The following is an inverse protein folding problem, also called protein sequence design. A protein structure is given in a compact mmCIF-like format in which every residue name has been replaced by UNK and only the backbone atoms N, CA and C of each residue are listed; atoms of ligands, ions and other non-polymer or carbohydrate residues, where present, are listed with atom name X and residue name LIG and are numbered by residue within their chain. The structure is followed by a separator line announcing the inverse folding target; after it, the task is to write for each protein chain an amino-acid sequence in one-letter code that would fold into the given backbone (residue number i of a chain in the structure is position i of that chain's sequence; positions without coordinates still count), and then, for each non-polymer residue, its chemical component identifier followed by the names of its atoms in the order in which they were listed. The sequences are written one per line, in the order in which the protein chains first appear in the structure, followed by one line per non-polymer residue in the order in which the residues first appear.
data_IF_319565593616
#
_entry.id   IF_319565593616
#
_cell.length_a   1.000
_cell.length_b   1.000
_cell.length_c   1.000
_cell.angle_alpha   90.00
_cell.angle_beta   90.00
_cell.angle_gamma   90.00
#
_symmetry.space_group_name_H-M   'P 1'
#
loop_
_entity.id
_entity.type
_entity.pdbx_description
1 polymer ?
#
# COMPACT_ATOMS: atom_id res chain seq x y z
N UNK A 1 7.78 -15.05 -31.21
CA UNK A 1 8.48 -14.59 -30.38
C UNK A 1 8.40 -15.34 -28.93
N UNK A 2 10.01 -15.17 -28.43
CA UNK A 2 9.55 -16.37 -27.29
C UNK A 2 8.94 -15.25 -25.90
N UNK A 3 8.04 -16.55 -25.33
CA UNK A 3 7.53 -15.59 -24.21
C UNK A 3 8.31 -16.24 -23.00
N UNK A 4 9.03 -14.73 -22.71
CA UNK A 4 9.97 -15.16 -21.28
C UNK A 4 8.99 -15.34 -19.96
N UNK A 5 9.04 -16.77 -19.46
CA UNK A 5 7.87 -16.57 -18.10
C UNK A 5 9.10 -15.76 -17.13
N UNK A 6 7.88 -14.87 -16.79
CA UNK A 6 8.98 -13.60 -15.83
C UNK A 6 8.64 -14.75 -14.51
N UNK A 7 9.94 -15.17 -14.03
CA UNK A 7 9.77 -15.63 -12.23
C UNK A 7 9.06 -14.55 -11.22
N UNK A 8 7.51 -14.66 -11.22
CA UNK A 8 6.62 -13.53 -10.26
C UNK A 8 6.93 -14.27 -8.96
N UNK A 9 8.26 -13.90 -8.03
CA UNK A 9 8.32 -14.14 -6.76
C UNK A 9 6.61 -13.82 -6.03
N UNK A 10 5.88 -14.40 -5.11
CA UNK A 10 4.17 -14.37 -5.16
C UNK A 10 4.49 -14.13 -3.45
N UNK A 11 4.23 -13.17 -2.77
CA UNK A 11 4.15 -13.14 -1.34
C UNK A 11 2.95 -14.15 -0.62
N UNK A 12 4.43 -14.91 0.30
CA UNK A 12 3.85 -16.12 0.46
C UNK A 12 3.99 -16.10 2.18
N UNK A 13 3.88 -17.75 2.80
CA UNK A 13 3.45 -17.55 3.93
C UNK A 13 4.71 -17.41 4.69
N UNK A 14 5.98 -17.89 4.36
CA UNK A 14 7.14 -17.25 4.75
C UNK A 14 7.57 -15.52 5.17
N UNK A 15 7.12 -15.11 3.96
CA UNK A 15 7.31 -13.61 3.76
C UNK A 15 6.14 -13.28 4.68
N UNK A 16 5.37 -13.28 4.78
CA UNK A 16 4.13 -13.14 5.68
C UNK A 16 4.46 -13.07 7.50
N UNK A 17 4.98 -13.92 7.53
CA UNK A 17 5.40 -14.57 8.90
C UNK A 17 6.41 -13.43 9.58
N UNK A 18 7.88 -13.35 8.70
CA UNK A 18 8.57 -12.20 8.10
C UNK A 18 7.92 -10.84 8.84
N UNK A 19 7.32 -10.49 7.81
CA UNK A 19 6.67 -9.23 7.69
C UNK A 19 5.95 -8.93 9.47
N UNK A 20 5.22 -9.61 9.71
CA UNK A 20 4.60 -9.56 10.57
C UNK A 20 5.65 -9.49 12.40
N UNK A 21 6.30 -10.10 11.67
CA UNK A 21 7.31 -9.96 13.28
C UNK A 21 8.12 -9.12 12.99
N UNK A 22 8.50 -8.15 11.98
CA UNK A 22 9.16 -7.09 11.88
C UNK A 22 7.78 -5.68 12.44
N UNK A 23 6.96 -5.44 12.01
CA UNK A 23 5.50 -4.85 12.35
C UNK A 23 5.34 -5.22 14.07
N UNK A 24 5.31 -6.18 14.60
CA UNK A 24 5.08 -6.40 16.02
C UNK A 24 6.28 -6.11 16.98
N UNK A 25 7.70 -6.22 16.79
CA UNK A 25 9.19 -5.34 16.80
C UNK A 25 8.88 -4.02 17.12
N UNK A 26 8.12 -3.49 15.87
CA UNK A 26 8.31 -2.38 15.64
C UNK A 26 7.25 -1.20 16.62
N UNK A 27 5.94 -1.95 16.46
CA UNK A 27 4.75 -1.75 17.61
C UNK A 27 5.68 -2.03 19.31
N UNK A 28 5.66 -2.90 19.25
CA UNK A 28 6.42 -3.13 21.01
C UNK A 28 7.68 -2.44 21.37
N UNK A 29 8.31 -1.64 20.75
CA UNK A 29 9.20 -0.50 20.90
C UNK A 29 8.36 0.73 21.51
N UNK A 30 7.62 0.73 21.15
CA UNK A 30 6.84 2.29 21.81
C UNK A 30 6.88 3.36 20.45
N UNK A 31 7.50 3.16 19.44
CA UNK A 31 7.63 4.21 18.51
C UNK A 31 6.21 4.96 17.92
N UNK A 32 5.36 3.20 17.93
CA UNK A 32 3.92 3.98 17.33
C UNK A 32 3.27 4.53 18.26
N UNK A 33 3.37 5.00 19.40
CA UNK A 33 2.85 6.01 20.39
C UNK A 33 2.71 7.34 20.58
N UNK A 34 4.04 7.53 20.32
CA UNK A 34 4.71 8.71 19.41
C UNK A 34 3.73 9.90 19.00
N UNK A 35 2.99 10.74 19.42
CA UNK A 35 2.20 11.36 18.80
C UNK A 35 2.48 12.00 17.54
N UNK A 36 3.40 12.65 17.29
CA UNK A 36 4.29 13.14 16.11
C UNK A 36 4.52 12.13 15.22
N UNK A 37 5.25 11.04 15.82
CA UNK A 37 5.18 9.94 14.84
C UNK A 37 3.96 9.85 14.35
N UNK A 38 2.77 9.57 15.17
CA UNK A 38 1.26 9.43 14.43
C UNK A 38 0.91 10.48 13.15
N UNK A 39 1.21 11.50 13.48
CA UNK A 39 0.77 12.75 12.82
C UNK A 39 1.95 12.59 11.66
N UNK A 40 3.63 12.15 11.45
CA UNK A 40 3.87 11.90 10.38
C UNK A 40 3.36 11.21 9.50
N UNK A 41 2.75 9.86 10.19
CA UNK A 41 2.38 9.12 9.23
C UNK A 41 1.31 9.18 8.43
N UNK A 42 0.41 9.96 9.43
CA UNK A 42 -0.63 10.52 8.68
C UNK A 42 -0.68 11.43 7.54
N UNK A 43 0.43 11.99 7.57
CA UNK A 43 0.58 13.18 6.54
C UNK A 43 1.39 12.33 5.11
N UNK A 44 1.96 11.55 5.39
CA UNK A 44 3.16 10.47 4.77
C UNK A 44 1.42 9.75 3.52
N UNK A 45 0.54 9.38 4.38
CA UNK A 45 -0.44 9.00 4.18
C UNK A 45 -1.75 9.60 2.68
N UNK A 46 -1.28 10.83 3.31
CA UNK A 46 -2.67 11.40 2.75
C UNK A 46 -1.05 12.22 1.44
N UNK A 47 0.01 12.55 1.72
CA UNK A 47 0.65 12.79 0.47
C UNK A 47 1.07 11.93 -0.61
N UNK A 48 0.80 10.37 -0.12
CA UNK A 48 0.44 9.38 -1.11
C UNK A 48 -0.58 9.45 -1.85
N UNK A 49 -1.25 9.43 -1.25
CA UNK A 49 -2.71 9.68 -1.85
C UNK A 49 -2.64 10.74 -3.35
N UNK A 50 -2.47 11.67 -2.80
CA UNK A 50 -2.60 12.98 -3.46
C UNK A 50 -1.71 12.62 -4.82
N UNK A 51 -0.07 12.55 -4.43
CA UNK A 51 0.79 11.68 -5.48
C UNK A 51 0.55 10.70 -6.43
N UNK A 52 -0.39 10.05 -6.24
CA UNK A 52 -0.91 8.74 -6.70
C UNK A 52 -1.95 8.59 -6.87
N UNK A 53 -2.95 9.72 -7.22
CA UNK A 53 -4.20 9.77 -7.26
C UNK A 53 -4.32 8.99 -8.78
N UNK A 54 -3.80 9.44 -9.84
CA UNK A 54 -3.73 8.61 -11.38
C UNK A 54 -3.38 7.62 -11.71
N UNK A 55 -2.69 7.20 -10.55
CA UNK A 55 -1.64 5.59 -10.43
C UNK A 55 -2.94 4.58 -9.93
N UNK A 56 -3.73 5.15 -9.01
CA UNK A 56 -4.90 4.72 -7.80
C UNK A 56 -5.90 4.45 -8.90
N UNK A 57 -6.48 5.86 -9.97
CA UNK A 57 -7.74 5.90 -10.73
C UNK A 57 -7.85 5.15 -11.82
N UNK A 58 -6.39 4.98 -12.24
CA UNK A 58 -5.77 3.89 -13.48
C UNK A 58 -5.64 2.07 -12.98
N UNK A 59 -5.87 2.05 -12.22
CA UNK A 59 -5.54 0.55 -11.19
C UNK A 59 -7.22 0.17 -11.12
N UNK A 60 -7.96 1.47 -10.31
CA UNK A 60 -9.34 1.02 -9.95
C UNK A 60 -10.40 0.89 -11.42
N UNK A 61 -9.54 1.48 -12.18
CA UNK A 61 -10.23 1.64 -13.68
C UNK A 61 -9.69 -0.09 -14.63
N UNK A 62 -8.69 -0.80 -14.48
CA UNK A 62 -8.17 -1.79 -15.10
C UNK A 62 -8.96 -2.58 -13.85
N UNK A 63 -9.13 -2.77 -12.70
CA UNK A 63 -9.55 -3.92 -12.24
C UNK A 63 -10.80 -4.14 -11.73
N UNK A 64 -11.82 -2.84 -11.86
CA UNK A 64 -13.40 -2.83 -11.32
C UNK A 64 -14.12 -1.92 -12.41
N UNK A 65 -13.30 -1.46 -13.64
CA UNK A 65 -14.65 -0.37 -14.33
C UNK A 65 -14.84 0.89 -13.54
N UNK A 66 -14.36 0.98 -12.54
CA UNK A 66 -14.58 2.48 -11.96
C UNK A 66 -14.15 3.94 -12.68
N UNK A 67 -15.09 4.81 -12.84
CA UNK A 67 -14.40 5.34 -13.59
C UNK A 67 -13.91 6.82 -12.94
N UNK A 68 -13.20 7.35 -13.04
CA UNK A 68 -12.80 8.58 -12.48
C UNK A 68 -13.14 9.07 -11.37
N UNK A 69 -14.68 10.09 -11.59
CA UNK A 69 -15.42 10.39 -10.67
C UNK A 69 -15.94 9.70 -9.38
N UNK A 70 -16.52 7.48 -9.85
CA UNK A 70 -16.61 7.35 -9.21
C UNK A 70 -15.42 6.75 -8.17
N UNK A 71 -14.30 6.48 -8.93
CA UNK A 71 -12.86 6.14 -8.14
C UNK A 71 -12.97 7.48 -7.21
N UNK A 72 -13.20 8.93 -7.38
CA UNK A 72 -12.45 10.05 -6.28
C UNK A 72 -13.43 10.27 -5.65
N UNK A 73 -14.47 9.94 -5.48
CA UNK A 73 -15.93 9.94 -4.30
C UNK A 73 -16.18 9.24 -3.46
N UNK A 74 -15.36 7.50 -4.01
CA UNK A 74 -15.78 6.66 -2.67
C UNK A 74 -14.41 6.02 -2.70
N UNK A 75 -13.28 6.05 -3.00
CA UNK A 75 -11.93 5.79 -2.28
C UNK A 75 -11.30 6.83 -1.50
#
# INVERSE_FOLDING_TARGET
MASSKVNKKVFDSEEALATVKDLRTTFDSGKTRNYEWRVSQLKALLELTEQKEQEIVKALYSDLSKSEAESFIQE
#
